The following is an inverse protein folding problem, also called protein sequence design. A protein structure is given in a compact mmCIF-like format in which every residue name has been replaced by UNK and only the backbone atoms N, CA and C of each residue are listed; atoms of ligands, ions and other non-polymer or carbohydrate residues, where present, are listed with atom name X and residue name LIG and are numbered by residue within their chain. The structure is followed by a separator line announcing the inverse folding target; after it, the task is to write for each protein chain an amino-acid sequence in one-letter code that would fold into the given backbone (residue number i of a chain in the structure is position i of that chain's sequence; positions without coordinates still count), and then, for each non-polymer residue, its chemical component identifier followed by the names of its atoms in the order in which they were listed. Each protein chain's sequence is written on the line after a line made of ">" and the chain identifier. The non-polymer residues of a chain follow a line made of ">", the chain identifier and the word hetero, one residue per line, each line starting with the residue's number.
data_IF_106140588212
#
_entry.id   IF_106140588212
#
_cell.length_a   1.000
_cell.length_b   1.000
_cell.length_c   1.000
_cell.angle_alpha   90.00
_cell.angle_beta   90.00
_cell.angle_gamma   90.00
#
_symmetry.space_group_name_H-M   'P 1'
#
loop_
_entity.id
_entity.type
_entity.pdbx_description
1 polymer ?
#
# COMPACT_ATOMS: atom_id res chain seq x y z
N UNK A 1 -13.73 12.88 2.60
CA UNK A 1 -13.20 10.92 2.47
C UNK A 1 -11.36 11.03 2.62
N UNK A 2 -11.12 10.66 3.90
CA UNK A 2 -9.16 10.32 3.74
C UNK A 2 -8.71 9.58 2.74
N UNK A 3 -7.26 9.18 2.18
CA UNK A 3 -7.36 8.20 1.68
C UNK A 3 -6.67 7.12 2.92
N UNK A 4 -6.73 6.10 2.73
CA UNK A 4 -5.90 4.63 4.02
C UNK A 4 -6.06 3.66 2.85
N UNK A 5 -4.68 2.73 3.72
CA UNK A 5 -4.37 1.72 3.60
C UNK A 5 -5.22 0.75 4.54
N UNK A 6 -5.66 -0.78 4.18
CA UNK A 6 -6.03 -1.60 5.07
C UNK A 6 -5.70 -2.80 4.24
N UNK A 7 -5.39 -4.13 5.17
CA UNK A 7 -5.11 -5.53 4.90
C UNK A 7 -6.33 -6.21 5.18
N UNK A 8 -7.43 -5.85 5.61
CA UNK A 8 -8.29 -6.35 5.98
C UNK A 8 -9.16 -5.46 5.55
N UNK A 9 -10.64 -5.49 4.94
CA UNK A 9 -11.42 -4.80 5.02
C UNK A 9 -11.99 -4.10 6.25
N UNK A 10 -12.27 -3.06 6.34
CA UNK A 10 -12.90 -2.26 7.18
C UNK A 10 -11.55 -1.95 8.85
N UNK A 11 -10.55 -2.28 8.65
CA UNK A 11 -9.52 -2.22 9.67
C UNK A 11 -8.25 -1.55 8.97
N UNK A 12 -8.11 -0.20 9.07
CA UNK A 12 -7.22 0.48 8.97
C UNK A 12 -5.62 0.23 9.58
N UNK A 13 -5.00 0.30 8.59
CA UNK A 13 -3.28 0.20 8.69
C UNK A 13 -2.59 1.66 9.04
N UNK A 14 -2.21 1.75 10.44
CA UNK A 14 -1.79 3.35 10.76
C UNK A 14 -0.20 3.29 10.52
N UNK A 15 0.33 2.63 10.27
CA UNK A 15 2.01 2.56 9.86
C UNK A 15 1.74 3.03 8.81
N UNK A 16 2.73 3.86 8.29
CA UNK A 16 2.84 4.27 6.88
C UNK A 16 4.08 3.34 6.19
N UNK A 17 4.03 3.55 5.47
CA UNK A 17 5.23 2.32 4.33
C UNK A 17 6.13 3.43 3.51
N UNK A 18 6.95 2.71 3.44
CA UNK A 18 8.10 2.92 2.55
C UNK A 18 7.72 2.50 1.06
N UNK A 19 7.18 3.38 0.15
CA UNK A 19 7.06 3.13 -1.33
C UNK A 19 7.96 3.48 -2.23
N UNK A 20 8.36 2.12 -3.11
CA UNK A 20 9.46 2.57 -4.17
C UNK A 20 8.12 2.28 -5.32
N UNK A 21 8.56 3.23 -6.37
CA UNK A 21 7.75 3.43 -7.60
C UNK A 21 8.88 2.81 -8.64
N UNK A 22 8.37 2.77 -9.84
CA UNK A 22 9.09 2.66 -11.11
C UNK A 22 8.32 2.17 -12.01
N UNK A 23 9.00 3.00 -13.02
CA UNK A 23 7.70 2.94 -14.05
C UNK A 23 8.64 2.53 -15.67
N UNK A 24 8.17 1.88 -16.59
CA UNK A 24 8.95 1.66 -17.68
C UNK A 24 8.98 2.70 -18.79
N UNK A 25 9.97 2.37 -19.23
CA UNK A 25 11.08 3.39 -20.48
C UNK A 25 9.69 4.55 -21.03
N UNK A 26 9.02 3.56 -21.42
CA UNK A 26 8.00 4.28 -22.66
C UNK A 26 6.57 4.98 -21.47
N UNK A 27 6.44 4.43 -20.34
CA UNK A 27 5.56 5.57 -19.62
C UNK A 27 4.26 4.29 -19.35
N UNK A 28 4.40 2.97 -19.71
CA UNK A 28 2.98 2.57 -20.25
C UNK A 28 2.38 1.88 -18.99
N UNK A 29 3.71 1.05 -18.52
CA UNK A 29 3.38 0.72 -17.33
C UNK A 29 3.92 0.92 -15.91
N UNK A 30 3.71 0.52 -14.84
CA UNK A 30 4.36 1.11 -13.79
C UNK A 30 4.27 -0.17 -12.29
N UNK A 31 5.39 0.24 -11.33
CA UNK A 31 4.96 -1.05 -9.96
C UNK A 31 5.05 -0.31 -9.37
N UNK A 32 4.34 -0.34 -7.95
CA UNK A 32 4.41 0.39 -6.91
C UNK A 32 4.89 -0.99 -5.47
N UNK A 33 5.76 -0.50 -4.77
CA UNK A 33 6.36 -1.78 -3.83
C UNK A 33 6.18 -0.77 -2.71
N UNK A 34 5.83 -1.58 -1.90
CA UNK A 34 4.87 -1.14 -0.33
C UNK A 34 5.86 -2.17 0.75
N UNK A 35 6.41 -1.17 1.82
CA UNK A 35 7.39 -2.27 3.09
C UNK A 35 6.64 -1.28 4.16
N UNK A 36 5.73 -2.39 5.07
CA UNK A 36 5.31 -1.88 6.38
C UNK A 36 5.93 -2.60 7.12
N UNK A 37 6.98 -1.94 8.27
CA UNK A 37 7.77 -2.03 8.94
C UNK A 37 7.33 -2.36 10.39
N UNK A 38 6.22 -2.99 10.61
CA UNK A 38 5.54 -3.51 12.30
C UNK A 38 5.02 -3.37 12.21
N UNK A 39 3.78 -3.24 11.19
CA UNK A 39 2.56 -3.04 10.97
C UNK A 39 1.45 -3.48 11.75
N UNK A 40 0.58 -2.68 12.30
CA UNK A 40 -0.46 -2.92 13.17
C UNK A 40 -1.13 -4.00 12.68
N UNK A 41 -1.14 -4.62 11.75
CA UNK A 41 -2.04 -5.68 11.43
C UNK A 41 -1.65 -7.00 12.16
N UNK A 42 -0.33 -7.03 12.06
CA UNK A 42 0.34 -7.80 12.34
C UNK A 42 0.61 -8.01 13.87
N UNK A 43 0.22 -6.82 15.12
CA UNK A 43 0.26 -6.91 16.24
C UNK A 43 -0.77 -8.31 16.94
N UNK A 44 -0.81 -8.45 18.12
CA UNK A 44 -1.00 -9.80 18.28
C UNK A 44 -2.38 -9.27 18.80
N UNK A 45 -2.78 -8.37 18.94
CA UNK A 45 -4.66 -8.00 19.52
C UNK A 45 -5.05 -7.89 18.07
N UNK A 46 -4.23 -7.54 16.94
CA UNK A 46 -5.11 -7.32 15.35
C UNK A 46 -5.46 -8.71 14.87
N UNK A 47 -4.54 -9.33 14.89
CA UNK A 47 -4.54 -10.96 14.34
C UNK A 47 -6.38 -11.62 14.46
N UNK A 48 -6.51 -11.29 15.84
CA UNK A 48 -7.88 -11.75 16.06
C UNK A 48 -9.02 -11.19 15.10
N UNK A 49 -8.58 -10.71 14.49
CA UNK A 49 -9.92 -9.39 13.49
C UNK A 49 -10.06 -10.13 12.37
N UNK A 50 -9.41 -10.83 11.66
CA UNK A 50 -9.10 -12.05 10.04
C UNK A 50 -8.19 -11.97 9.87
N UNK A 51 -8.32 -12.71 8.64
CA UNK A 51 -7.23 -12.91 8.05
C UNK A 51 -6.90 -11.69 6.99
N UNK A 52 -5.56 -11.56 6.39
CA UNK A 52 -5.36 -10.31 5.74
C UNK A 52 -5.38 -11.10 4.03
N UNK A 53 -6.06 -10.47 3.22
CA UNK A 53 -6.90 -10.71 2.34
C UNK A 53 -6.37 -10.52 0.93
N UNK A 54 -5.28 -9.12 1.01
CA UNK A 54 -5.09 -8.67 0.00
C UNK A 54 -4.34 -6.95 0.67
N UNK A 55 -4.28 -6.21 -0.51
CA UNK A 55 -3.83 -5.02 0.25
C UNK A 55 -4.73 -3.53 -0.66
N UNK A 56 -5.25 -2.70 0.26
CA UNK A 56 -6.68 -2.08 -0.51
C UNK A 56 -6.34 -0.63 -0.48
N UNK A 57 -6.25 0.12 -1.20
CA UNK A 57 -5.98 1.81 -1.39
C UNK A 57 -7.05 2.24 -1.72
N UNK A 58 -7.58 2.92 -0.13
CA UNK A 58 -9.18 3.42 -0.31
C UNK A 58 -8.93 5.50 -0.24
N UNK A 59 -9.83 6.04 -1.66
CA UNK A 59 -9.97 7.24 -1.35
C UNK A 59 -11.47 7.38 -1.71
N UNK A 60 -11.72 8.68 -2.00
CA UNK A 60 -13.24 9.28 -2.42
C UNK A 60 -13.34 8.49 -4.17
N UNK A 61 -12.09 7.85 -4.64
CA UNK A 61 -12.74 7.66 -6.41
C UNK A 61 -12.56 6.17 -6.03
N UNK A 62 -12.35 5.33 -4.74
CA UNK A 62 -13.12 3.89 -4.79
C UNK A 62 -11.75 3.11 -4.38
N UNK A 63 -11.60 1.77 -4.32
CA UNK A 63 -10.81 0.92 -4.03
C UNK A 63 -10.02 0.35 -5.39
N UNK A 64 -8.69 0.94 -4.97
CA UNK A 64 -7.39 0.27 -5.74
C UNK A 64 -7.11 -1.09 -4.78
N UNK A 65 -6.94 -2.64 -5.53
CA UNK A 65 -6.44 -3.48 -4.26
C UNK A 65 -4.90 -4.64 -5.37
N UNK A 66 -4.65 -5.26 -4.24
CA UNK A 66 -3.57 -6.07 -4.70
C UNK A 66 -3.55 -7.10 -3.82
N UNK A 67 -3.47 -8.43 -4.54
CA UNK A 67 -3.14 -9.79 -3.57
C UNK A 67 -1.86 -10.43 -3.31
N UNK A 68 -0.88 -9.66 -4.08
CA UNK A 68 0.59 -9.72 -3.83
C UNK A 68 0.80 -9.09 -2.71
N UNK A 69 0.86 -9.68 -1.14
CA UNK A 69 1.02 -9.46 -0.32
C UNK A 69 1.95 -10.38 1.02
N UNK A 70 2.96 -10.13 1.47
CA UNK A 70 3.96 -11.24 1.16
C UNK A 70 4.55 -10.73 3.14
N UNK A 71 4.32 -11.21 4.24
CA UNK A 71 4.96 -11.25 5.77
C UNK A 71 6.28 -11.38 5.33
N UNK A 72 7.27 -11.10 5.68
CA UNK A 72 8.80 -11.31 5.91
C UNK A 72 8.59 -11.26 7.68
N UNK A 73 9.11 -12.61 8.25
CA UNK A 73 9.77 -12.96 9.50
C UNK A 73 11.34 -12.82 9.70
N UNK A 74 11.37 -12.71 11.02
CA UNK A 74 12.69 -12.56 11.43
C UNK A 74 12.44 -12.99 12.82
N UNK A 75 13.48 -14.10 12.84
CA UNK A 75 13.32 -15.27 14.27
C UNK A 75 12.22 -15.82 14.30
N UNK A 76 11.45 -16.37 13.42
CA UNK A 76 10.05 -17.01 13.21
C UNK A 76 8.74 -16.00 13.50
N UNK A 77 9.36 -14.52 14.04
CA UNK A 77 7.90 -13.60 13.79
C UNK A 77 8.18 -13.16 12.92
N UNK A 78 6.73 -12.19 12.32
CA UNK A 78 6.12 -11.49 11.29
C UNK A 78 6.51 -9.98 11.85
N UNK A 79 7.39 -9.37 10.76
CA UNK A 79 8.46 -8.02 11.23
C UNK A 79 8.12 -6.75 9.73
N UNK A 80 7.44 -7.83 8.91
CA UNK A 80 7.46 -6.72 7.74
C UNK A 80 6.09 -6.97 6.86
N UNK A 81 5.66 -6.26 6.21
CA UNK A 81 4.26 -7.11 5.22
C UNK A 81 5.45 -6.23 3.96
N UNK A 82 5.84 -7.03 2.64
CA UNK A 82 5.81 -6.01 1.17
C UNK A 82 4.72 -6.41 0.74
N UNK A 83 4.40 -5.59 -0.38
CA UNK A 83 3.44 -5.63 -1.27
C UNK A 83 3.33 -4.73 -2.56
N UNK A 84 2.92 -5.78 -3.47
CA UNK A 84 3.78 -5.06 -4.91
C UNK A 84 2.16 -4.83 -5.92
N UNK A 85 2.11 -3.62 -6.14
CA UNK A 85 1.31 -3.07 -6.86
C UNK A 85 1.26 -2.44 -8.25
N UNK A 86 0.67 -3.54 -9.42
CA UNK A 86 0.96 -2.99 -10.98
C UNK A 86 0.50 -2.52 -11.33
N UNK A 87 0.75 -1.34 -12.22
CA UNK A 87 -0.01 -0.46 -12.99
C UNK A 87 0.26 -0.78 -14.62
N UNK A 88 -0.89 -1.10 -15.14
CA UNK A 88 -0.91 -1.57 -16.20
C UNK A 88 -1.08 -0.81 -17.69
N UNK A 89 -1.00 0.67 -17.41
CA UNK A 89 -1.76 1.74 -18.34
C UNK A 89 -1.26 2.61 -17.58
N UNK A 90 -0.94 3.71 -18.53
CA UNK A 90 -1.25 4.90 -18.10
C UNK A 90 -2.06 5.73 -17.07
N UNK A 91 -3.63 5.30 -17.73
CA UNK A 91 -4.42 5.27 -16.93
C UNK A 91 -4.69 4.96 -15.40
N UNK A 92 -4.29 3.97 -14.95
CA UNK A 92 -3.96 3.20 -14.22
C UNK A 92 -2.68 3.73 -13.21
N UNK A 93 -1.60 4.37 -13.78
CA UNK A 93 -0.76 5.00 -13.39
C UNK A 93 -0.69 6.34 -12.87
N UNK A 94 -1.58 7.11 -13.57
CA UNK A 94 -2.66 8.78 -13.19
C UNK A 94 -3.33 7.93 -11.84
N UNK A 95 -4.13 7.34 -11.88
CA UNK A 95 -5.36 6.69 -10.97
C UNK A 95 -4.81 6.46 -9.39
N UNK A 96 -3.62 5.85 -9.78
CA UNK A 96 -2.95 5.35 -8.39
C UNK A 96 -1.94 6.54 -7.83
N UNK A 97 -1.53 7.35 -8.51
CA UNK A 97 -0.74 8.96 -8.03
C UNK A 97 -1.44 9.68 -7.15
N UNK A 98 -2.68 9.70 -8.20
CA UNK A 98 -3.94 10.73 -7.22
C UNK A 98 -4.40 10.03 -6.08
N UNK A 99 -4.39 8.46 -5.41
CA UNK A 99 -4.52 7.81 -4.79
C UNK A 99 -3.33 8.33 -3.51
N UNK A 100 -2.23 8.19 -4.04
CA UNK A 100 -0.50 8.58 -3.58
C UNK A 100 -0.40 10.57 -2.72
N UNK A 101 -1.13 10.87 -3.60
CA UNK A 101 -1.21 12.26 -2.93
C UNK A 101 -2.03 12.63 -1.92
N UNK A 102 -3.33 11.89 -2.00
CA UNK A 102 -4.07 12.18 -1.26
C UNK A 102 -4.00 11.32 0.08
N UNK A 103 -3.51 10.42 0.11
CA UNK A 103 -2.27 9.60 1.11
C UNK A 103 -1.58 10.37 1.77
N UNK A 104 -0.74 11.25 1.46
CA UNK A 104 0.38 11.83 1.60
C UNK A 104 -0.05 13.46 2.22
N UNK A 105 -1.01 13.74 1.82
CA UNK A 105 -1.82 14.60 2.05
C UNK A 105 -2.15 14.45 4.09
N UNK A 106 -3.02 13.43 3.76
CA UNK A 106 -3.87 12.79 5.01
C UNK A 106 -2.98 12.38 5.81
N UNK A 107 -1.43 12.22 5.51
CA UNK A 107 -0.49 11.90 6.79
C UNK A 107 0.88 12.84 6.87
N UNK A 108 0.26 14.06 5.98
CA UNK A 108 1.02 14.87 6.41
C UNK A 108 2.81 14.22 5.53
N UNK A 109 2.67 13.72 4.67
CA UNK A 109 3.52 13.05 4.01
C UNK A 109 3.86 13.60 2.37
N UNK A 110 5.41 14.47 1.86
CA UNK A 110 5.41 14.51 0.54
C UNK A 110 6.11 13.67 -0.07
N UNK A 111 5.64 13.18 -1.43
CA UNK A 111 6.19 11.94 -2.55
C UNK A 111 6.70 12.65 -3.45
N UNK A 112 8.14 12.45 -3.42
CA UNK A 112 8.81 13.14 -4.82
C UNK A 112 9.34 12.10 -5.25
N UNK A 113 8.58 12.05 -6.53
CA UNK A 113 8.71 11.65 -8.06
C UNK A 113 10.38 11.60 -8.31
N UNK A 114 11.01 9.89 -8.51
CA UNK A 114 11.97 9.60 -8.70
C UNK A 114 11.94 9.75 -10.46
N UNK A 115 12.72 10.84 -10.95
CA UNK A 115 12.64 11.02 -12.61
C UNK A 115 13.94 9.67 -12.88
#
# INVERSE_FOLDING_TARGET
>A
MEAKIQFIKGLDEKVLPDVRLTRSRDGSTGTATFRFKNPNILDKNTVKEGEITGMYLIDREGILETRDVNARFINGKPQAIESIYIMKNPESWDRFMRFMERYGESNGLVFTKAN
#
